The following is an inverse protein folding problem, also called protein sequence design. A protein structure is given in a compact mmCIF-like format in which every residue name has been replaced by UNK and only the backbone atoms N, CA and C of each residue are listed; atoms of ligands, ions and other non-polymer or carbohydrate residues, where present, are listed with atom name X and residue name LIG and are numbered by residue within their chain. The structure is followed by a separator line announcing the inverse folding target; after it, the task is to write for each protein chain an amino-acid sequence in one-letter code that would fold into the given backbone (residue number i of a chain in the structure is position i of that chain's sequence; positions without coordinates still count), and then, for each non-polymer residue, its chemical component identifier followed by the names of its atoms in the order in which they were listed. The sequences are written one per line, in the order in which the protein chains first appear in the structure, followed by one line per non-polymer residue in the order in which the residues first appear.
data_IF_194233540569
#
_entry.id   IF_194233540569
#
_cell.length_a   1.000
_cell.length_b   1.000
_cell.length_c   1.000
_cell.angle_alpha   90.00
_cell.angle_beta   90.00
_cell.angle_gamma   90.00
#
_symmetry.space_group_name_H-M   'P 1'
#
loop_
_entity.id
_entity.type
_entity.pdbx_description
1 polymer ?
#
# COMPACT_ATOMS: atom_id res chain seq x y z
N UNK A 1 2.60 -6.88 2.16
CA UNK A 1 0.92 -6.30 1.97
C UNK A 1 -0.55 -6.75 1.99
N UNK A 2 -0.49 -8.15 1.44
CA UNK A 2 -2.04 -8.38 1.42
C UNK A 2 -2.47 -8.87 3.24
N UNK A 3 -1.73 -9.63 3.45
CA UNK A 3 -1.68 -10.53 4.79
C UNK A 3 -1.37 -9.38 6.03
N UNK A 4 -0.74 -8.53 5.64
CA UNK A 4 -0.42 -7.83 6.54
C UNK A 4 -1.64 -6.84 6.88
N UNK A 5 -2.32 -6.42 5.62
CA UNK A 5 -3.65 -5.81 5.35
C UNK A 5 -4.61 -6.36 6.22
N UNK A 6 -4.89 -7.64 5.76
CA UNK A 6 -6.18 -8.00 6.42
C UNK A 6 -5.92 -8.39 8.18
N UNK A 7 -4.65 -8.88 8.26
CA UNK A 7 -4.57 -8.66 9.83
C UNK A 7 -4.84 -7.15 10.49
N UNK A 8 -4.14 -6.42 9.79
CA UNK A 8 -4.32 -5.05 10.48
C UNK A 8 -6.29 -4.17 10.48
N UNK A 9 -6.60 -4.56 9.07
CA UNK A 9 -8.41 -4.55 9.30
C UNK A 9 -8.87 -4.95 10.51
N UNK A 10 -8.78 -6.47 10.46
CA UNK A 10 -9.25 -7.78 11.93
C UNK A 10 -8.64 -7.18 13.17
N UNK A 11 -7.80 -6.36 13.66
CA UNK A 11 -7.05 -6.01 14.39
C UNK A 11 -7.24 -4.32 14.95
N UNK A 12 -7.22 -3.69 14.04
CA UNK A 12 -7.43 -2.33 14.48
C UNK A 12 -9.02 -1.92 14.04
N UNK A 13 -9.85 -1.61 15.28
CA UNK A 13 -10.94 -1.08 15.05
C UNK A 13 -11.09 0.65 15.49
N UNK A 14 -11.53 1.33 14.03
CA UNK A 14 -11.29 2.68 14.44
C UNK A 14 -12.40 3.10 13.76
N UNK A 15 -12.56 4.02 14.85
CA UNK A 15 -14.55 5.09 15.00
C UNK A 15 -13.83 6.11 13.34
N UNK A 16 -14.80 6.29 12.60
CA UNK A 16 -14.51 7.38 12.04
C UNK A 16 -14.16 8.67 12.24
N UNK A 17 -14.33 9.40 13.35
CA UNK A 17 -13.79 10.51 14.17
C UNK A 17 -12.16 10.39 14.67
N UNK A 18 -11.56 8.80 15.05
CA UNK A 18 -10.41 8.92 15.19
C UNK A 18 -9.68 8.65 14.21
N UNK A 19 -10.49 8.34 12.73
CA UNK A 19 -9.37 8.51 11.61
C UNK A 19 -9.34 10.17 11.15
N UNK A 20 -9.92 10.73 11.20
CA UNK A 20 -9.87 12.39 10.74
C UNK A 20 -9.16 12.57 11.63
N UNK A 21 -9.55 12.71 12.91
CA UNK A 21 -8.67 13.22 14.16
C UNK A 21 -7.05 12.34 14.07
N UNK A 22 -6.67 11.80 14.46
CA UNK A 22 -5.58 10.91 14.70
C UNK A 22 -4.67 10.72 13.31
N UNK A 23 -5.22 11.26 11.94
CA UNK A 23 -4.82 10.65 10.62
C UNK A 23 -4.09 9.78 10.81
N UNK A 24 -4.85 8.57 10.93
CA UNK A 24 -4.81 6.97 11.22
C UNK A 24 -4.60 6.30 9.84
N UNK A 25 -3.66 5.64 9.64
CA UNK A 25 -3.37 4.81 8.51
C UNK A 25 -4.55 3.93 8.12
N UNK A 26 -5.31 3.78 8.71
CA UNK A 26 -6.52 2.29 8.69
C UNK A 26 -7.03 3.05 7.56
N UNK A 27 -7.41 3.85 6.77
CA UNK A 27 -8.24 3.67 5.25
C UNK A 27 -7.31 2.75 4.31
N UNK A 28 -5.90 3.24 4.41
CA UNK A 28 -5.05 2.58 3.77
C UNK A 28 -4.53 1.03 3.50
N UNK A 29 -4.89 0.61 4.79
CA UNK A 29 -5.06 -1.14 4.55
C UNK A 29 -5.88 -1.51 3.51
N UNK A 30 -6.85 -1.07 3.40
CA UNK A 30 -7.64 -1.33 2.27
C UNK A 30 -7.29 -1.50 0.89
N UNK A 31 -6.30 -0.52 0.79
CA UNK A 31 -5.77 0.01 -0.94
C UNK A 31 -4.45 -1.30 -0.91
N UNK A 32 -3.81 -1.46 0.64
CA UNK A 32 -3.14 -2.89 0.89
C UNK A 32 -3.71 -4.07 0.24
N UNK A 33 -4.92 -4.03 0.23
CA UNK A 33 -5.58 -5.36 -0.01
C UNK A 33 -5.81 -5.41 -1.62
N UNK A 34 -6.37 -4.50 -2.06
CA UNK A 34 -6.92 -4.30 -3.61
C UNK A 34 -5.05 -4.62 -4.59
N UNK A 35 -4.11 -4.21 -3.87
CA UNK A 35 -3.03 -3.82 -4.62
C UNK A 35 -2.11 -5.67 -4.35
N UNK A 36 -2.29 -5.86 -2.91
CA UNK A 36 -2.04 -7.15 -2.68
C UNK A 36 -2.37 -8.39 -3.31
N UNK A 37 -3.80 -8.25 -3.55
CA UNK A 37 -4.42 -9.46 -4.66
C UNK A 37 -4.23 -9.20 -6.40
N UNK A 38 -3.77 -8.11 -6.90
CA UNK A 38 -2.77 -7.91 -7.92
C UNK A 38 -1.35 -8.30 -7.86
N UNK A 39 -0.26 -8.44 -6.89
CA UNK A 39 0.35 -8.85 -6.47
C UNK A 39 0.32 -10.34 -6.37
N UNK A 40 -0.40 -10.45 -5.94
CA UNK A 40 -0.81 -12.05 -5.92
C UNK A 40 -0.67 -12.67 -7.22
N UNK A 41 -1.40 -12.01 -7.64
CA UNK A 41 -2.44 -12.21 -9.25
C UNK A 41 -0.72 -12.23 -10.27
N UNK A 42 -0.07 -11.41 -9.81
CA UNK A 42 0.81 -11.03 -10.91
C UNK A 42 2.33 -12.42 -10.54
N UNK A 43 2.23 -12.53 -9.05
CA UNK A 43 3.29 -13.47 -8.66
C UNK A 43 2.82 -14.87 -9.66
N UNK A 44 1.41 -15.55 -9.23
CA UNK A 44 1.15 -16.78 -9.52
C UNK A 44 1.25 -16.68 -11.34
N UNK A 45 0.54 -15.61 -12.09
CA UNK A 45 0.36 -15.66 -13.61
C UNK A 45 1.12 -15.01 -14.33
N UNK A 46 2.25 -14.42 -13.86
CA UNK A 46 3.11 -13.35 -14.71
C UNK A 46 2.93 -12.17 -15.25
N UNK A 47 1.35 -12.22 -15.07
CA UNK A 47 0.47 -10.93 -16.01
C UNK A 47 0.57 -9.66 -15.24
N UNK A 48 0.78 -8.90 -15.84
CA UNK A 48 0.79 -7.20 -15.79
C UNK A 48 -1.01 -6.53 -16.05
N UNK A 49 -1.40 -7.33 -16.20
CA UNK A 49 -3.20 -7.02 -16.76
C UNK A 49 -3.56 -6.55 -15.77
N UNK A 50 -3.88 -6.92 -14.86
CA UNK A 50 -4.01 -6.66 -13.43
C UNK A 50 -4.41 -5.12 -13.07
N UNK A 51 -2.96 -4.83 -12.69
CA UNK A 51 -2.16 -3.55 -12.58
C UNK A 51 -2.22 -2.44 -13.68
N UNK A 52 -1.87 -3.00 -15.04
CA UNK A 52 -2.65 -2.19 -16.61
C UNK A 52 -4.12 -2.01 -16.54
N UNK A 53 -5.19 -2.78 -15.72
CA UNK A 53 -6.67 -2.40 -15.92
C UNK A 53 -6.56 -1.41 -14.47
N UNK A 54 -6.14 -1.14 -13.37
CA UNK A 54 -6.08 -0.35 -11.91
C UNK A 54 -5.38 1.07 -12.74
N UNK A 55 -4.23 0.92 -13.72
CA UNK A 55 -4.07 2.18 -14.16
C UNK A 55 -4.53 2.65 -14.96
N UNK A 56 -5.51 2.17 -15.91
CA UNK A 56 -5.69 2.58 -17.18
C UNK A 56 -4.72 2.37 -18.22
N UNK A 57 -5.27 2.05 -19.60
CA UNK A 57 -4.25 2.05 -20.34
C UNK A 57 -4.29 3.48 -21.10
N UNK A 58 -3.35 3.78 -22.19
CA UNK A 58 -3.59 4.85 -23.03
C UNK A 58 -2.26 5.91 -22.56
N UNK A 59 -2.08 6.82 -23.61
CA UNK A 59 -1.10 8.07 -23.41
C UNK A 59 -0.85 8.63 -22.43
N UNK A 60 -1.75 8.36 -20.98
CA UNK A 60 -1.66 9.11 -19.71
C UNK A 60 -0.78 7.75 -19.08
N UNK A 61 -0.40 6.35 -19.58
CA UNK A 61 0.00 5.25 -18.38
C UNK A 61 1.56 5.03 -17.75
N UNK A 62 2.37 6.21 -18.35
CA UNK A 62 3.68 6.56 -17.84
C UNK A 62 3.45 7.54 -16.57
N UNK A 63 1.95 8.59 -16.66
CA UNK A 63 1.91 9.53 -16.04
C UNK A 63 1.61 8.90 -14.55
N UNK A 64 0.69 7.94 -14.91
CA UNK A 64 -0.15 7.19 -13.59
C UNK A 64 1.07 6.13 -13.02
N UNK A 65 1.86 5.66 -13.75
CA UNK A 65 3.09 5.10 -13.06
C UNK A 65 3.46 5.66 -12.38
N UNK A 66 3.93 7.40 -12.69
CA UNK A 66 4.82 7.58 -11.61
C UNK A 66 3.99 8.20 -10.54
N UNK A 67 2.61 8.83 -10.66
CA UNK A 67 1.81 8.45 -9.54
C UNK A 67 1.42 7.54 -8.87
N UNK A 68 1.49 6.36 -8.76
CA UNK A 68 1.43 5.29 -7.87
C UNK A 68 3.06 5.23 -7.21
N UNK A 69 3.57 5.40 -7.93
CA UNK A 69 5.00 5.00 -7.32
C UNK A 69 5.14 6.29 -6.35
N UNK A 70 4.60 7.55 -6.35
CA UNK A 70 5.01 8.66 -5.75
C UNK A 70 3.89 8.00 -4.51
N UNK A 71 3.20 8.12 -4.81
CA UNK A 71 1.96 7.75 -3.81
C UNK A 71 2.27 6.26 -2.69
N UNK A 72 2.53 5.19 -3.58
CA UNK A 72 3.26 3.97 -2.70
C UNK A 72 4.27 4.19 -2.10
N UNK A 73 5.03 5.26 -2.22
CA UNK A 73 6.91 5.83 -1.59
C UNK A 73 6.01 6.79 -0.63
N UNK A 74 5.26 7.74 -0.20
CA UNK A 74 4.93 8.66 0.44
C UNK A 74 4.15 7.41 1.06
N UNK A 75 3.26 7.06 1.16
CA UNK A 75 2.62 6.07 1.93
C UNK A 75 3.27 5.20 2.78
N UNK A 76 4.00 4.19 1.88
CA UNK A 76 4.88 3.36 2.96
C UNK A 76 5.72 4.33 4.26
N UNK A 77 6.52 5.80 4.14
CA UNK A 77 7.09 6.70 4.31
C UNK A 77 6.10 6.75 5.51
N UNK A 78 4.83 7.50 5.34
CA UNK A 78 3.82 7.87 6.45
C UNK A 78 3.46 6.42 7.35
N UNK A 79 2.99 5.67 7.10
CA UNK A 79 2.63 3.88 7.95
C UNK A 79 3.85 4.36 9.10
N UNK A 80 4.95 4.44 8.22
CA UNK A 80 6.25 4.12 9.42
C UNK A 80 6.57 5.10 10.42
N UNK A 81 6.24 6.05 9.78
CA UNK A 81 6.54 7.16 10.91
C UNK A 81 5.83 7.35 11.98
N UNK A 82 4.40 7.24 11.34
CA UNK A 82 3.32 7.13 12.36
C UNK A 82 3.23 5.80 13.50
N UNK A 83 3.47 4.93 13.05
CA UNK A 83 3.82 3.64 13.60
C UNK A 83 4.72 3.94 15.02
N UNK A 84 6.07 4.42 14.47
CA UNK A 84 6.99 4.91 15.41
C UNK A 84 6.52 6.14 16.62
N UNK A 85 5.61 6.73 16.01
CA UNK A 85 5.15 7.55 16.83
C UNK A 85 3.88 7.27 18.16
N UNK A 86 2.61 6.43 17.56
CA UNK A 86 1.46 6.56 17.28
C UNK A 86 1.14 5.22 17.96
N UNK A 87 1.70 4.00 17.80
CA UNK A 87 1.09 3.05 17.48
C UNK A 87 1.33 1.99 19.06
N UNK A 88 1.01 1.35 19.36
CA UNK A 88 1.38 0.72 20.28
C UNK A 88 1.98 -0.92 19.94
N UNK A 89 2.98 -1.07 20.68
CA UNK A 89 4.43 -2.14 20.54
C UNK A 89 3.46 -3.53 19.82
N UNK A 90 2.09 -3.97 19.82
CA UNK A 90 2.07 -5.21 19.45
C UNK A 90 1.67 -4.92 18.06
N UNK A 91 0.92 -3.99 17.74
CA UNK A 91 0.60 -3.44 16.38
C UNK A 91 2.05 -3.01 15.64
N UNK A 92 2.84 -2.41 16.31
CA UNK A 92 3.91 -1.44 15.58
C UNK A 92 4.63 -3.03 14.79
N UNK A 93 4.89 -3.77 14.99
CA UNK A 93 5.58 -4.63 14.05
C UNK A 93 5.08 -5.17 12.73
N UNK A 94 3.58 -5.07 13.17
CA UNK A 94 2.13 -5.13 11.62
C UNK A 94 2.70 -3.89 10.98
N UNK A 95 2.17 -3.25 11.23
CA UNK A 95 2.35 -1.61 10.71
C UNK A 95 3.85 -1.82 10.02
N UNK A 96 4.71 -1.71 10.48
CA UNK A 96 6.16 -1.38 9.88
C UNK A 96 6.62 -2.78 9.01
N UNK A 97 6.00 -3.46 9.05
CA UNK A 97 5.77 -4.65 7.49
C UNK A 97 5.38 -4.30 6.61
N UNK A 98 4.09 -3.95 6.81
CA UNK A 98 2.96 -3.22 6.07
C UNK A 98 3.52 -1.42 5.20
N UNK A 99 4.34 -0.91 6.04
CA UNK A 99 4.79 0.24 5.44
C UNK A 99 5.84 -0.36 4.51
N UNK A 100 6.93 -1.34 5.00
CA UNK A 100 7.81 -1.40 4.31
C UNK A 100 7.56 -1.94 2.97
N UNK A 101 5.94 -3.23 3.12
CA UNK A 101 5.24 -3.89 1.74
C UNK A 101 5.51 -2.46 0.80
N UNK A 102 4.58 -1.31 1.16
CA UNK A 102 4.66 -0.14 -0.12
C UNK A 102 5.31 0.51 -0.21
N UNK A 103 6.83 0.33 0.28
CA UNK A 103 7.85 0.91 -0.02
C UNK A 103 8.84 -0.33 -1.16
N UNK A 104 8.21 -1.64 -1.00
CA UNK A 104 8.96 -2.51 -2.16
C UNK A 104 8.14 -2.53 -3.11
N UNK A 105 6.92 -2.12 -2.56
CA UNK A 105 5.64 -2.05 -4.01
C UNK A 105 6.17 -1.15 -4.86
N UNK A 106 6.09 0.15 -4.68
CA UNK A 106 6.57 1.34 -5.26
C UNK A 106 7.92 1.35 -5.81
N UNK A 107 8.89 0.42 -5.26
CA UNK A 107 9.97 0.63 -6.01
C UNK A 107 10.17 -0.33 -6.92
N UNK A 108 9.07 -1.31 -7.27
CA UNK A 108 8.83 -2.65 -8.06
C UNK A 108 8.16 -1.58 -9.29
N UNK A 109 7.10 -0.85 -9.08
CA UNK A 109 6.64 -0.18 -9.81
C UNK A 109 7.56 1.21 -10.42
N UNK A 110 8.35 1.61 -9.72
CA UNK A 110 9.68 2.58 -10.24
C UNK A 110 10.45 1.65 -11.25
N UNK A 111 10.94 0.80 -11.02
CA UNK A 111 11.68 -0.78 -12.01
C UNK A 111 10.71 -1.03 -13.41
N UNK A 112 9.50 -0.82 -13.39
CA UNK A 112 8.59 -1.19 -14.06
C UNK A 112 8.47 -0.41 -15.21
N UNK A 113 8.77 0.91 -14.82
CA UNK A 113 8.28 1.96 -15.38
C UNK A 113 9.61 2.48 -16.27
N UNK A 114 11.10 2.34 -15.91
CA UNK A 114 12.38 2.47 -16.25
C UNK A 114 12.85 1.75 -17.41
N UNK A 115 11.96 0.61 -17.37
CA UNK A 115 12.76 -0.22 -18.71
C UNK A 115 11.69 -0.34 -19.60
#
# INVERSE_FOLDING_TARGET
MFLTSVLLITKVHVNLSEILFTFNPYPFYFIGLIFGVERIFYGITGSSKLLSLIMGGGEYSSLSTLALFIFFLSFGLYVIIYTIAYTQIILQMLNVINGISYLLFSLSIFKAWHM
#
